data_IF_765345149473
#
_entry.id   IF_765345149473
#
_cell.length_a   1.000
_cell.length_b   1.000
_cell.length_c   1.000
_cell.angle_alpha   90.00
_cell.angle_beta   90.00
_cell.angle_gamma   90.00
#
_symmetry.space_group_name_H-M   'P 1'
#
loop_
_entity.id
_entity.type
_entity.pdbx_description
1 polymer ?
#
# COMPACT_ATOMS: atom_id res chain seq x y z
N UNK A 1 14.11 36.34 79.89
CA UNK A 1 15.16 36.22 79.34
C UNK A 1 14.60 35.23 78.02
N UNK A 2 14.68 35.84 76.80
CA UNK A 2 13.69 34.76 76.16
C UNK A 2 14.62 34.20 75.22
N UNK A 3 15.04 33.27 74.60
CA UNK A 3 15.77 32.33 73.98
C UNK A 3 14.70 32.14 72.36
N UNK A 4 15.64 32.56 71.54
CA UNK A 4 14.94 32.50 69.92
C UNK A 4 15.23 31.15 69.49
N UNK A 5 14.07 30.40 69.51
CA UNK A 5 14.00 29.02 68.90
C UNK A 5 13.95 29.29 66.88
N UNK A 6 15.20 29.02 66.15
CA UNK A 6 15.04 28.72 64.74
C UNK A 6 14.38 27.65 64.48
N UNK A 7 13.13 28.29 63.69
CA UNK A 7 12.86 27.40 62.73
C UNK A 7 13.41 27.01 61.17
N UNK A 8 14.02 25.79 61.20
CA UNK A 8 14.24 25.39 60.05
C UNK A 8 13.53 25.12 58.99
N UNK A 9 12.67 26.26 57.91
CA UNK A 9 11.94 25.72 57.10
C UNK A 9 12.89 25.00 55.74
N UNK A 10 12.48 23.57 55.97
CA UNK A 10 12.89 22.71 54.71
C UNK A 10 12.17 23.14 53.42
N UNK A 11 12.35 23.36 52.50
CA UNK A 11 12.69 23.84 50.91
C UNK A 11 12.27 21.89 50.12
N UNK A 12 10.73 22.32 50.02
CA UNK A 12 10.99 20.95 48.91
C UNK A 12 11.98 20.98 47.89
N UNK A 13 12.72 19.83 47.47
CA UNK A 13 13.59 20.15 46.55
C UNK A 13 12.82 19.19 45.54
N UNK A 14 12.63 19.92 44.62
CA UNK A 14 11.37 20.40 43.10
C UNK A 14 12.30 19.48 42.33
N UNK A 15 12.64 18.28 41.98
CA UNK A 15 13.16 17.04 41.18
C UNK A 15 12.79 17.71 40.06
N UNK A 16 12.98 18.55 39.22
CA UNK A 16 13.28 18.43 37.96
C UNK A 16 13.60 17.15 36.82
N UNK A 17 12.65 16.57 36.64
CA UNK A 17 12.49 15.46 35.63
C UNK A 17 12.76 16.21 34.49
N UNK A 18 14.30 16.28 34.13
CA UNK A 18 14.08 16.36 32.63
C UNK A 18 14.33 15.14 31.99
N UNK A 19 12.93 15.24 31.16
CA UNK A 19 12.39 14.50 30.31
C UNK A 19 13.60 14.75 29.30
N UNK A 20 14.72 13.94 28.98
CA UNK A 20 15.71 13.77 27.75
C UNK A 20 14.78 12.81 27.23
N UNK A 21 14.01 13.63 26.31
CA UNK A 21 13.47 13.16 24.91
C UNK A 21 14.84 13.67 24.10
N UNK A 22 15.66 12.37 23.99
CA UNK A 22 16.88 12.81 22.70
C UNK A 22 15.99 12.24 21.63
N UNK A 23 16.73 13.59 20.74
CA UNK A 23 15.61 13.81 19.42
C UNK A 23 16.33 12.39 18.56
N UNK A 24 15.51 11.39 18.54
CA UNK A 24 15.55 10.50 17.79
C UNK A 24 15.77 10.85 16.10
N UNK A 25 17.11 11.30 15.54
CA UNK A 25 17.26 11.73 14.05
C UNK A 25 15.84 10.59 13.81
N UNK A 26 14.92 11.57 12.90
CA UNK A 26 14.00 11.00 12.58
C UNK A 26 14.39 9.71 11.52
N UNK A 27 14.80 8.62 11.73
CA UNK A 27 15.20 7.90 10.40
C UNK A 27 14.10 7.71 9.16
N UNK A 28 14.47 8.32 7.75
CA UNK A 28 13.88 8.65 6.80
C UNK A 28 12.86 7.23 6.82
N UNK A 29 11.27 7.78 6.74
CA UNK A 29 10.26 6.65 6.01
C UNK A 29 9.53 6.62 4.76
N UNK A 30 9.21 5.69 4.45
CA UNK A 30 8.49 5.44 2.87
C UNK A 30 7.66 5.18 3.20
N UNK A 31 6.03 5.69 2.72
CA UNK A 31 4.73 5.54 2.05
C UNK A 31 4.96 4.42 0.77
N UNK A 32 4.97 3.50 1.09
CA UNK A 32 5.31 2.91 -0.45
C UNK A 32 3.70 2.87 -0.89
N UNK A 33 3.09 3.03 -1.27
CA UNK A 33 1.56 3.34 -1.96
C UNK A 33 0.73 4.22 -2.01
N UNK A 34 0.55 5.17 -2.50
CA UNK A 34 -0.03 6.46 -2.26
C UNK A 34 -0.37 7.00 -3.94
N UNK A 35 -0.71 8.23 -4.34
CA UNK A 35 -1.56 7.94 -5.62
C UNK A 35 -1.82 9.53 -5.63
N UNK A 36 -0.40 10.04 -5.61
CA UNK A 36 -0.31 11.58 -6.12
C UNK A 36 -0.42 11.98 -7.51
N UNK A 37 -1.19 12.35 -8.30
CA UNK A 37 -1.43 12.62 -9.60
C UNK A 37 -1.09 13.67 -10.15
N UNK A 38 -0.81 15.14 -9.75
CA UNK A 38 -0.39 16.00 -9.59
C UNK A 38 0.73 17.00 -9.17
N UNK A 39 1.34 17.93 -9.71
CA UNK A 39 2.29 18.93 -8.33
C UNK A 39 1.41 19.45 -7.68
N UNK A 40 1.96 18.89 -6.16
CA UNK A 40 1.29 19.76 -5.36
C UNK A 40 2.06 20.06 -4.16
N UNK A 41 2.13 21.93 -3.91
CA UNK A 41 3.69 22.03 -3.43
C UNK A 41 3.77 22.22 -2.05
N UNK A 42 2.48 22.25 -1.51
CA UNK A 42 2.24 22.32 0.14
C UNK A 42 2.09 20.48 0.65
N UNK A 43 1.77 20.03 -0.28
CA UNK A 43 2.28 18.14 0.22
C UNK A 43 3.21 17.98 0.20
N UNK A 44 4.12 18.46 -1.06
CA UNK A 44 5.39 18.34 -1.33
C UNK A 44 7.06 18.78 -0.02
N UNK A 45 6.23 20.22 0.19
CA UNK A 45 7.16 20.77 1.34
C UNK A 45 6.70 19.76 2.63
N UNK A 46 5.54 19.16 2.98
CA UNK A 46 5.24 18.78 3.81
C UNK A 46 5.62 17.26 4.18
N UNK A 47 5.71 16.50 3.28
CA UNK A 47 6.51 14.92 3.20
C UNK A 47 8.12 15.49 3.25
N UNK A 48 8.91 16.68 2.74
CA UNK A 48 10.60 16.80 2.76
C UNK A 48 10.66 17.05 4.23
N UNK A 49 10.20 17.89 4.77
CA UNK A 49 10.05 18.52 6.11
C UNK A 49 9.63 17.62 7.46
N UNK A 50 8.94 16.26 7.21
CA UNK A 50 8.90 15.03 7.71
C UNK A 50 9.73 14.11 7.52
N UNK A 51 10.26 13.98 6.30
CA UNK A 51 11.01 12.95 6.08
C UNK A 51 10.46 11.89 5.55
N UNK A 52 9.95 11.78 4.58
CA UNK A 52 8.71 11.12 4.19
C UNK A 52 9.04 11.18 2.94
N UNK A 53 9.45 9.51 2.21
CA UNK A 53 9.67 9.36 0.24
C UNK A 53 8.28 8.29 0.91
N UNK A 54 8.00 8.64 -0.81
CA UNK A 54 6.67 7.77 -1.34
C UNK A 54 6.71 7.17 -2.43
N UNK A 55 6.13 5.52 -3.07
CA UNK A 55 5.84 5.43 -4.20
C UNK A 55 4.32 6.14 -4.70
N UNK A 56 4.38 6.87 -5.38
CA UNK A 56 3.11 7.36 -6.32
C UNK A 56 2.81 6.17 -7.67
N UNK A 57 1.83 5.62 -7.14
CA UNK A 57 1.15 4.37 -7.78
C UNK A 57 0.14 4.84 -9.34
N UNK A 58 0.42 4.79 -10.52
CA UNK A 58 -0.37 4.41 -11.35
C UNK A 58 -1.61 3.67 -11.31
N UNK A 59 -2.47 3.58 -11.85
CA UNK A 59 -3.76 2.50 -12.19
C UNK A 59 -4.19 3.23 -13.51
N UNK A 60 -4.23 2.04 -13.55
CA UNK A 60 -4.95 1.63 -15.18
C UNK A 60 -6.43 0.71 -14.63
N UNK A 61 -7.62 1.57 -14.85
CA UNK A 61 -8.59 0.91 -14.17
C UNK A 61 -10.16 0.45 -15.54
N UNK A 62 -9.59 1.12 -16.71
CA UNK A 62 -10.15 0.82 -17.59
C UNK A 62 -10.87 -1.12 -18.05
N UNK A 63 -11.96 -0.73 -18.01
CA UNK A 63 -12.55 -2.23 -18.30
C UNK A 63 -13.93 -2.11 -20.01
N UNK A 64 -14.21 -1.18 -20.38
CA UNK A 64 -14.59 -0.92 -21.32
C UNK A 64 -14.25 -0.65 -22.55
N UNK A 65 -14.44 -0.35 -23.54
CA UNK A 65 -14.30 -0.16 -24.90
C UNK A 65 -13.51 1.92 -24.92
N UNK A 66 -13.72 2.56 -24.58
CA UNK A 66 -13.02 3.66 -24.49
C UNK A 66 -11.68 3.39 -24.70
N UNK A 67 -11.31 4.75 -25.39
CA UNK A 67 -9.64 4.85 -25.76
C UNK A 67 -8.97 4.75 -24.28
N UNK A 68 -7.61 4.15 -24.72
CA UNK A 68 -6.72 3.68 -23.71
C UNK A 68 -6.04 5.46 -23.32
N UNK A 69 -6.04 5.95 -21.81
CA UNK A 69 -5.90 6.88 -21.23
C UNK A 69 -4.17 6.37 -21.12
N UNK A 70 -3.69 5.66 -20.94
CA UNK A 70 -2.22 5.11 -20.29
C UNK A 70 -1.63 5.60 -20.39
N UNK A 71 -1.39 6.41 -21.02
CA UNK A 71 0.09 7.44 -21.84
C UNK A 71 -0.06 8.98 -20.76
N UNK A 72 -1.04 9.41 -20.50
CA UNK A 72 -1.41 10.27 -19.50
C UNK A 72 -1.75 10.04 -18.57
N UNK A 73 -2.11 9.11 -17.79
CA UNK A 73 -2.10 8.04 -16.36
C UNK A 73 -0.63 8.05 -15.87
N UNK A 74 0.58 7.79 -16.79
CA UNK A 74 1.76 7.32 -16.29
C UNK A 74 2.48 8.63 -16.52
N UNK A 75 2.15 9.56 -17.19
CA UNK A 75 2.81 10.84 -17.24
C UNK A 75 2.59 11.69 -15.71
N UNK A 76 1.80 11.49 -15.23
CA UNK A 76 0.89 12.13 -14.39
C UNK A 76 2.08 12.16 -12.61
N UNK A 77 2.19 10.58 -12.70
CA UNK A 77 3.42 10.33 -11.19
C UNK A 77 4.61 10.40 -12.39
N UNK A 78 4.86 10.52 -13.08
CA UNK A 78 6.21 10.83 -13.72
C UNK A 78 6.21 12.51 -13.65
N UNK A 79 5.67 13.12 -13.87
CA UNK A 79 5.97 14.73 -13.44
C UNK A 79 6.16 15.10 -12.26
N UNK A 80 5.05 14.36 -10.98
CA UNK A 80 5.36 14.77 -9.61
C UNK A 80 6.98 14.04 -9.18
N UNK A 81 7.06 12.69 -9.60
CA UNK A 81 8.57 12.68 -9.25
C UNK A 81 9.69 13.73 -9.66
N UNK A 82 9.71 14.66 -10.93
CA UNK A 82 10.29 15.21 -11.25
C UNK A 82 10.57 16.45 -10.63
N UNK A 83 9.31 17.11 -10.02
CA UNK A 83 8.86 17.96 -9.47
C UNK A 83 8.95 17.97 -7.82
N UNK A 84 9.35 16.89 -7.25
CA UNK A 84 9.86 16.01 -5.94
C UNK A 84 11.31 16.12 -5.59
N UNK A 85 12.28 16.36 -6.90
CA UNK A 85 13.25 16.05 -6.78
C UNK A 85 14.02 14.70 -6.59
N UNK A 86 12.87 13.43 -6.56
CA UNK A 86 12.83 12.07 -6.56
C UNK A 86 12.60 11.53 -5.22
N UNK A 87 11.92 12.63 -4.57
CA UNK A 87 10.82 12.63 -3.10
C UNK A 87 10.40 10.92 -2.90
N UNK A 88 9.40 11.50 -4.09
CA UNK A 88 8.48 10.78 -4.90
C UNK A 88 8.71 10.09 -5.71
N UNK A 89 8.86 8.83 -5.63
CA UNK A 89 9.29 7.56 -6.47
C UNK A 89 7.88 7.60 -7.37
N UNK A 90 7.81 6.84 -8.36
CA UNK A 90 6.60 6.27 -9.09
C UNK A 90 7.06 4.91 -9.70
N UNK A 91 5.34 3.92 -9.42
CA UNK A 91 4.80 2.56 -10.64
C UNK A 91 4.59 3.54 -11.66
N UNK A 92 4.85 2.75 -12.83
CA UNK A 92 3.99 2.48 -14.23
C UNK A 92 2.47 1.75 -14.11
N UNK A 93 1.97 1.69 -14.91
CA UNK A 93 1.00 0.51 -15.31
C UNK A 93 0.91 0.47 -16.64
N UNK A 94 -0.01 -0.43 -16.94
CA UNK A 94 -0.44 -0.55 -18.51
C UNK A 94 -1.87 -0.68 -18.61
N UNK A 95 -2.44 -0.94 -20.01
CA UNK A 95 -3.75 -1.27 -19.90
C UNK A 95 -3.79 -2.68 -20.50
N UNK A 96 -4.22 -3.20 -19.72
CA UNK A 96 -4.54 -5.06 -20.27
C UNK A 96 -5.82 -4.99 -21.18
N UNK A 97 -6.51 -4.52 -21.42
CA UNK A 97 -7.25 -4.30 -22.30
C UNK A 97 -6.82 -4.87 -23.77
N UNK A 98 -7.59 -5.37 -24.73
CA UNK A 98 -6.86 -6.12 -25.43
C UNK A 98 -5.83 -7.31 -25.53
N UNK A 99 -5.59 -8.17 -24.46
CA UNK A 99 -4.75 -9.40 -24.12
C UNK A 99 -4.95 -10.00 -25.65
N UNK A 100 -5.92 -10.29 -26.06
CA UNK A 100 -5.76 -11.46 -27.04
C UNK A 100 -5.11 -11.06 -28.59
N UNK A 101 -4.68 -9.65 -28.48
CA UNK A 101 -4.24 -9.41 -29.98
C UNK A 101 -2.59 -9.93 -29.63
N UNK A 102 -2.10 -10.15 -30.87
CA UNK A 102 -1.10 -10.95 -30.89
C UNK A 102 -0.02 -10.06 -30.69
N UNK A 103 0.09 -8.84 -31.04
CA UNK A 103 1.01 -8.03 -30.46
C UNK A 103 0.59 -7.31 -29.43
N UNK A 104 0.34 -7.31 -28.39
CA UNK A 104 -0.58 -6.89 -26.93
C UNK A 104 0.76 -6.91 -26.26
N UNK A 105 1.47 -8.02 -25.86
CA UNK A 105 2.62 -7.94 -24.96
C UNK A 105 3.77 -7.17 -25.54
N UNK A 106 4.10 -7.22 -26.73
CA UNK A 106 5.23 -6.37 -27.80
C UNK A 106 4.65 -5.08 -27.42
N UNK A 107 4.05 -4.57 -27.58
CA UNK A 107 3.52 -3.19 -27.27
C UNK A 107 3.76 -2.77 -25.92
N UNK A 108 2.85 -3.30 -24.79
CA UNK A 108 3.30 -3.10 -23.45
C UNK A 108 4.62 -3.26 -23.14
N UNK A 109 5.50 -3.97 -23.35
CA UNK A 109 6.97 -3.67 -23.42
C UNK A 109 7.90 -2.43 -23.57
N UNK A 110 7.53 -2.13 -24.63
CA UNK A 110 7.49 -1.14 -25.33
C UNK A 110 7.44 0.09 -24.58
N UNK A 111 5.96 0.24 -24.13
CA UNK A 111 5.43 1.20 -23.10
C UNK A 111 6.22 1.20 -22.02
N UNK A 112 6.14 -0.30 -21.17
CA UNK A 112 7.03 -0.06 -20.21
C UNK A 112 8.38 0.49 -19.84
N UNK A 113 8.97 0.41 -21.12
CA UNK A 113 10.58 0.43 -21.47
C UNK A 113 10.56 2.07 -21.69
N UNK A 114 9.76 2.80 -21.66
CA UNK A 114 10.11 4.25 -21.98
C UNK A 114 9.00 4.65 -20.45
N UNK A 115 8.39 4.17 -19.83
CA UNK A 115 8.28 4.31 -18.01
C UNK A 115 9.32 4.28 -17.55
N UNK A 116 9.98 3.15 -17.63
CA UNK A 116 11.52 2.98 -16.86
C UNK A 116 12.72 3.58 -17.03
N UNK A 117 13.08 3.85 -18.56
CA UNK A 117 13.59 5.12 -18.91
C UNK A 117 13.42 6.45 -18.21
N UNK A 118 11.59 6.75 -17.97
CA UNK A 118 11.38 7.85 -17.40
C UNK A 118 11.58 7.86 -15.67
N UNK A 119 12.05 7.11 -15.50
CA UNK A 119 11.99 6.70 -13.91
C UNK A 119 11.45 6.44 -13.04
N UNK A 120 10.53 4.90 -13.45
CA UNK A 120 9.52 4.67 -12.92
C UNK A 120 10.14 3.03 -12.37
N UNK A 121 9.72 2.73 -11.16
CA UNK A 121 10.94 1.78 -10.55
C UNK A 121 10.14 0.17 -10.02
N UNK A 122 8.50 0.58 -10.85
CA UNK A 122 7.80 -0.34 -10.37
C UNK A 122 6.55 -0.82 -11.61
N UNK A 123 5.45 -1.74 -11.41
CA UNK A 123 4.50 -1.76 -11.95
C UNK A 123 3.51 -2.12 -11.72
N UNK A 124 2.35 -1.63 -11.96
CA UNK A 124 0.84 -1.70 -11.15
C UNK A 124 0.38 -2.52 -12.08
N UNK A 125 -0.46 -3.53 -11.62
CA UNK A 125 -1.36 -4.18 -11.97
C UNK A 125 -2.43 -4.52 -11.21
N UNK A 126 -3.66 -3.96 -11.40
CA UNK A 126 -4.61 -3.73 -10.68
C UNK A 126 -6.19 -5.11 -11.10
N UNK A 127 -7.21 -5.02 -9.86
CA UNK A 127 -8.26 -5.81 -10.10
C UNK A 127 -9.42 -5.94 -11.13
N UNK A 128 -8.89 -4.98 -11.95
CA UNK A 128 -9.73 -5.21 -13.48
C UNK A 128 -9.30 -6.52 -13.71
N UNK A 129 -7.91 -6.87 -13.77
CA UNK A 129 -7.87 -8.04 -13.99
C UNK A 129 -8.36 -9.30 -13.14
N UNK A 130 -9.33 -9.91 -13.50
CA UNK A 130 -10.11 -10.66 -12.52
C UNK A 130 -11.55 -10.60 -11.83
N UNK A 131 -11.69 -8.93 -12.42
CA UNK A 131 -13.14 -8.25 -12.09
C UNK A 131 -14.08 -7.64 -13.04
N UNK A 132 -12.67 -7.53 -14.02
CA UNK A 132 -13.42 -6.29 -14.83
C UNK A 132 -13.52 -6.99 -16.55
N UNK A 133 -11.90 -6.54 -16.74
CA UNK A 133 -11.40 -7.25 -18.10
C UNK A 133 -12.21 -8.56 -18.98
N UNK A 134 -12.35 -8.39 -19.94
CA UNK A 134 -12.97 -9.94 -20.49
C UNK A 134 -12.57 -10.44 -21.61
N UNK A 135 -12.87 -11.83 -21.63
CA UNK A 135 -12.00 -11.57 -23.16
C UNK A 135 -13.08 -11.88 -24.20
N UNK A 136 -12.84 -11.76 -25.81
CA UNK A 136 -13.58 -12.34 -26.54
C UNK A 136 -14.87 -13.16 -26.24
N UNK A 137 -14.82 -14.05 -25.51
CA UNK A 137 -15.80 -15.17 -25.16
C UNK A 137 -16.59 -14.70 -23.95
N UNK A 138 -16.34 -13.44 -23.73
CA UNK A 138 -17.03 -13.45 -22.15
C UNK A 138 -16.50 -13.29 -20.72
N UNK A 139 -15.24 -14.06 -20.93
CA UNK A 139 -14.64 -14.71 -19.51
C UNK A 139 -14.18 -13.60 -19.20
N UNK A 140 -14.18 -13.61 -17.32
CA UNK A 140 -12.88 -12.66 -17.11
C UNK A 140 -11.75 -12.98 -17.21
N UNK A 141 -10.40 -12.50 -17.83
CA UNK A 141 -9.44 -12.38 -17.59
C UNK A 141 -8.27 -12.98 -16.15
N UNK A 142 -7.90 -13.69 -16.07
CA UNK A 142 -7.08 -13.71 -14.82
C UNK A 142 -5.41 -13.27 -15.06
N UNK A 143 -5.21 -13.03 -13.70
CA UNK A 143 -3.94 -12.67 -13.45
C UNK A 143 -2.58 -13.59 -14.21
N UNK A 144 -3.25 -15.05 -14.10
CA UNK A 144 -1.95 -15.89 -14.53
C UNK A 144 -2.22 -16.41 -16.19
N UNK A 145 -3.37 -15.05 -16.84
CA UNK A 145 -2.95 -15.27 -18.04
C UNK A 145 -2.19 -15.39 -19.19
N UNK A 146 -1.50 -16.62 -19.82
CA UNK A 146 -0.70 -16.19 -20.96
C UNK A 146 0.39 -15.01 -21.66
N UNK A 147 -0.64 -14.59 -22.26
CA UNK A 147 -0.84 -13.51 -22.52
C UNK A 147 -0.43 -12.42 -21.77
N UNK A 148 0.27 -12.02 -20.38
CA UNK A 148 0.80 -11.35 -19.25
C UNK A 148 2.31 -11.90 -19.32
N UNK A 149 2.53 -12.82 -19.34
CA UNK A 149 4.00 -13.64 -19.40
C UNK A 149 5.09 -12.74 -20.02
N UNK A 150 5.28 -12.96 -20.98
CA UNK A 150 6.24 -12.18 -21.60
C UNK A 150 6.25 -10.64 -20.71
N UNK A 151 5.30 -9.74 -20.58
CA UNK A 151 5.03 -8.63 -19.75
C UNK A 151 5.82 -8.92 -18.70
N UNK A 152 5.40 -10.11 -17.20
CA UNK A 152 5.99 -10.17 -16.48
C UNK A 152 7.71 -10.39 -16.45
N UNK A 153 8.19 -11.24 -17.33
CA UNK A 153 9.19 -11.40 -17.36
C UNK A 153 10.29 -10.51 -18.09
N UNK A 154 9.90 -9.75 -18.67
CA UNK A 154 10.77 -8.29 -19.20
C UNK A 154 10.67 -7.41 -18.66
N UNK A 155 9.22 -7.26 -16.98
CA UNK A 155 9.84 -6.50 -15.54
C UNK A 155 10.89 -7.40 -14.85
N UNK A 156 10.56 -8.40 -14.47
CA UNK A 156 11.79 -9.58 -13.99
C UNK A 156 13.20 -9.17 -14.68
N UNK A 157 13.40 -8.60 -16.09
CA UNK A 157 14.48 -8.98 -16.72
C UNK A 157 15.14 -7.35 -16.81
N UNK A 158 13.93 -5.92 -16.64
CA UNK A 158 14.57 -4.84 -15.96
C UNK A 158 14.82 -4.85 -14.69
N UNK A 159 14.58 -5.72 -13.59
CA UNK A 159 15.11 -5.95 -12.24
C UNK A 159 14.47 -4.43 -11.12
N UNK A 160 12.46 -4.96 -12.07
CA UNK A 160 11.54 -3.96 -11.49
C UNK A 160 10.72 -4.92 -10.45
N UNK A 161 9.27 -4.29 -9.96
CA UNK A 161 8.48 -4.88 -9.17
C UNK A 161 7.50 -4.80 -9.32
N UNK A 162 6.49 -6.15 -9.43
CA UNK A 162 4.95 -5.77 -9.67
C UNK A 162 4.34 -5.35 -8.37
N UNK A 163 3.83 -4.55 -8.38
CA UNK A 163 2.63 -3.94 -7.31
C UNK A 163 1.01 -4.38 -7.38
N UNK A 164 1.07 -5.39 -7.21
CA UNK A 164 -0.28 -6.14 -7.70
C UNK A 164 -1.15 -6.24 -6.79
N UNK A 165 -2.56 -5.36 -7.48
CA UNK A 165 -4.01 -5.67 -6.78
C UNK A 165 -5.23 -6.12 -7.06
N UNK A 166 -4.72 -7.47 -6.44
CA UNK A 166 -5.59 -8.57 -7.35
C UNK A 166 -6.82 -9.07 -6.43
N UNK A 167 -8.33 -9.43 -6.51
CA UNK A 167 -9.08 -9.22 -5.89
C UNK A 167 -9.54 -7.91 -4.89
N UNK A 168 -10.85 -8.13 -4.07
CA UNK A 168 -11.00 -7.21 -3.02
C UNK A 168 -11.18 -7.92 -2.03
N UNK A 169 -11.91 -7.33 -0.74
CA UNK A 169 -12.18 -7.86 0.44
C UNK A 169 -13.08 -8.62 0.24
N UNK A 170 -13.78 -9.95 1.15
CA UNK A 170 -14.50 -10.58 0.66
C UNK A 170 -15.91 -9.92 0.76
N UNK A 171 -15.96 -9.05 1.39
CA UNK A 171 -17.43 -8.02 1.02
C UNK A 171 -18.02 -8.05 -0.05
N UNK A 172 -17.06 -8.13 -1.41
CA UNK A 172 -17.10 -7.74 -2.51
C UNK A 172 -18.12 -8.96 -3.02
N UNK A 173 -18.12 -10.25 -2.65
CA UNK A 173 -18.52 -11.60 -2.74
C UNK A 173 -19.71 -12.05 -1.66
N UNK A 174 -20.35 -10.69 -1.17
CA UNK A 174 -20.96 -11.07 0.06
C UNK A 174 -22.87 -10.44 0.18
N UNK A 175 -23.42 -10.46 0.50
CA UNK A 175 -24.92 -9.89 0.37
C UNK A 175 -23.92 -8.31 1.05
N UNK A 176 -24.75 -7.29 0.12
CA UNK A 176 -24.40 -6.20 0.60
C UNK A 176 -25.71 -5.44 1.54
N UNK A 177 -25.69 -5.87 2.55
CA UNK A 177 -26.39 -5.46 3.91
C UNK A 177 -26.00 -4.59 4.80
N UNK A 178 -26.39 -4.62 6.03
CA UNK A 178 -25.94 -3.49 7.13
C UNK A 178 -24.79 -4.56 7.91
N UNK A 179 -24.49 -6.08 7.79
CA UNK A 179 -23.46 -6.36 7.88
C UNK A 179 -22.14 -6.70 7.18
N UNK A 180 -22.41 -5.95 6.17
CA UNK A 180 -21.26 -5.94 5.02
C UNK A 180 -20.25 -4.44 5.17
N UNK A 181 -19.18 -4.77 6.11
CA UNK A 181 -18.30 -3.72 6.12
C UNK A 181 -17.87 -2.84 5.57
N UNK A 182 -17.88 -2.99 4.14
CA UNK A 182 -17.68 -2.48 2.90
C UNK A 182 -18.66 -1.97 1.90
N UNK A 183 -19.88 -1.87 2.50
CA UNK A 183 -21.66 -1.72 2.32
C UNK A 183 -21.38 -0.12 1.18
N UNK A 184 -20.41 0.89 2.32
CA UNK A 184 -20.00 2.48 2.15
C UNK A 184 -19.27 2.68 0.18
N UNK A 185 -18.31 0.98 0.31
CA UNK A 185 -17.42 1.66 -1.25
C UNK A 185 -18.28 1.33 -2.06
N UNK A 186 -19.01 -0.31 -2.02
CA UNK A 186 -19.78 -0.98 -3.13
C UNK A 186 -20.77 -0.30 -3.73
N UNK A 187 -21.47 0.51 -2.82
CA UNK A 187 -22.47 1.01 -3.55
C UNK A 187 -22.53 1.80 -4.22
N UNK A 188 -21.07 2.70 -4.07
CA UNK A 188 -20.60 3.44 -4.76
C UNK A 188 -19.61 3.32 -6.35
N UNK A 189 -19.15 2.38 -6.22
CA UNK A 189 -18.29 1.40 -7.19
C UNK A 189 -19.07 -0.36 -7.58
N UNK A 190 -20.42 -0.07 -8.11
CA UNK A 190 -20.82 -1.63 -8.55
C UNK A 190 -20.33 -2.09 -9.31
N UNK A 191 -19.22 -1.41 -10.02
CA UNK A 191 -18.22 -2.18 -10.83
C UNK A 191 -18.09 -3.46 -10.23
N UNK A 192 -17.59 -3.47 -9.16
CA UNK A 192 -16.14 -4.46 -8.60
C UNK A 192 -16.82 -4.66 -7.30
N UNK A 193 -18.47 -4.94 -7.07
CA UNK A 193 -19.10 -6.05 -6.49
C UNK A 193 -19.72 -7.52 -7.72
N UNK A 194 -19.21 -8.20 -6.53
CA UNK A 194 -19.27 -9.89 -7.37
C UNK A 194 -20.37 -10.31 -6.95
N UNK A 195 -20.84 -10.37 -5.96
CA UNK A 195 -22.06 -11.10 -5.16
C UNK A 195 -23.16 -10.57 -6.23
N UNK A 196 -23.48 -12.09 -6.70
CA UNK A 196 -24.47 -12.78 -7.68
C UNK A 196 -24.20 -12.08 -9.19
N UNK A 197 -22.99 -11.57 -9.37
CA UNK A 197 -22.96 -11.30 -10.72
C UNK A 197 -22.83 -12.24 -11.42
N UNK A 198 -23.57 -12.25 -12.87
CA UNK A 198 -23.20 -13.12 -13.76
C UNK A 198 -22.15 -13.70 -14.41
N UNK A 199 -21.36 -14.58 -14.09
CA UNK A 199 -20.09 -14.74 -14.80
C UNK A 199 -18.91 -14.47 -13.55
N UNK A 200 -18.90 -13.87 -12.86
CA UNK A 200 -18.62 -13.55 -11.76
C UNK A 200 -17.36 -15.07 -11.07
N UNK A 201 -15.89 -14.59 -11.63
CA UNK A 201 -15.56 -15.64 -10.51
C UNK A 201 -15.15 -15.68 -8.99
N UNK A 202 -15.20 -17.01 -7.85
CA UNK A 202 -14.94 -16.61 -6.82
C UNK A 202 -13.48 -16.04 -6.32
N UNK A 203 -13.34 -15.29 -5.47
CA UNK A 203 -12.24 -14.50 -4.48
C UNK A 203 -11.28 -15.49 -4.66
N UNK A 204 -11.67 -17.43 -4.59
CA UNK A 204 -10.82 -18.08 -4.49
C UNK A 204 -10.51 -18.19 -5.54
N UNK A 205 -10.96 -18.25 -6.75
CA UNK A 205 -10.60 -18.34 -8.16
C UNK A 205 -9.18 -17.56 -8.82
N UNK A 206 -9.79 -16.44 -7.94
CA UNK A 206 -8.96 -15.39 -8.43
C UNK A 206 -7.71 -14.86 -7.74
N UNK A 207 -7.83 -15.72 -6.67
CA UNK A 207 -6.76 -15.68 -5.51
C UNK A 207 -5.76 -16.61 -6.10
N UNK A 208 -6.23 -18.33 -6.24
CA UNK A 208 -5.70 -19.13 -6.96
C UNK A 208 -5.10 -18.82 -8.16
N UNK A 209 -5.12 -18.32 -9.13
CA UNK A 209 -4.61 -17.74 -10.25
C UNK A 209 -3.51 -17.06 -9.89
N UNK A 210 -3.61 -15.93 -9.54
CA UNK A 210 -2.55 -15.10 -8.51
C UNK A 210 -1.70 -15.94 -7.32
N UNK A 211 -1.80 -16.95 -7.05
CA UNK A 211 -0.39 -18.12 -6.65
C UNK A 211 0.01 -18.76 -7.63
N UNK A 212 -0.91 -19.22 -9.04
CA UNK A 212 -0.27 -19.54 -10.16
C UNK A 212 0.82 -18.25 -10.66
N UNK A 213 0.45 -17.28 -10.27
CA UNK A 213 1.24 -16.35 -11.64
C UNK A 213 2.47 -16.69 -10.40
N UNK A 214 2.45 -16.11 -9.16
CA UNK A 214 3.87 -16.27 -8.53
C UNK A 214 4.49 -17.35 -8.30
N UNK A 215 3.95 -18.52 -8.89
CA UNK A 215 5.03 -19.85 -8.95
C UNK A 215 5.27 -19.92 -10.08
N UNK A 216 4.91 -19.37 -11.25
CA UNK A 216 5.52 -19.68 -12.70
C UNK A 216 6.69 -18.50 -12.85
N UNK A 217 6.51 -17.22 -11.41
CA UNK A 217 7.78 -15.97 -12.18
C UNK A 217 8.74 -16.39 -10.79
N UNK A 218 9.22 -16.78 -10.17
CA UNK A 218 9.79 -17.47 -9.02
C UNK A 218 10.99 -16.34 -8.47
N UNK A 219 11.57 -15.72 -9.52
CA UNK A 219 12.68 -14.52 -9.35
C UNK A 219 11.88 -13.02 -9.88
N UNK A 220 10.63 -13.11 -9.57
CA UNK A 220 9.56 -11.73 -9.84
C UNK A 220 9.41 -11.14 -8.72
N UNK A 221 9.81 -9.76 -7.96
CA UNK A 221 9.59 -9.54 -6.88
C UNK A 221 8.08 -8.97 -7.20
N UNK A 222 7.44 -9.48 -6.20
CA UNK A 222 5.48 -8.77 -6.23
C UNK A 222 5.13 -8.66 -4.65
N UNK A 223 4.45 -7.20 -4.74
CA UNK A 223 4.24 -7.04 -3.62
C UNK A 223 2.53 -6.70 -4.18
N UNK A 224 1.53 -7.51 -2.79
CA UNK A 224 0.31 -7.82 -3.20
C UNK A 224 0.10 -6.44 -2.11
N UNK A 225 -0.95 -5.39 -2.38
CA UNK A 225 -1.47 -4.50 -2.33
C UNK A 225 -2.48 -5.00 -1.26
N UNK A 226 -2.86 -4.31 -0.44
CA UNK A 226 -3.78 -4.13 1.17
C UNK A 226 -3.99 -5.10 1.75
N UNK A 227 -2.72 -5.43 2.00
CA UNK A 227 -2.51 -7.07 2.88
C UNK A 227 -2.48 -8.16 1.77
N UNK A 228 -2.44 -8.19 0.33
CA UNK A 228 -2.71 -8.85 -0.73
C UNK A 228 -4.00 -9.41 -0.71
N UNK A 229 -4.80 -8.69 -0.39
CA UNK A 229 -6.46 -9.01 -0.41
C UNK A 229 -6.57 -10.35 0.70
N UNK A 230 -6.09 -10.56 1.35
CA UNK A 230 -6.66 -11.09 2.54
C UNK A 230 -6.71 -10.31 3.84
N UNK A 231 -6.99 -9.12 3.92
CA UNK A 231 -6.46 -8.32 5.34
C UNK A 231 -7.48 -9.48 6.62
N UNK A 232 -8.65 -9.87 5.79
CA UNK A 232 -9.56 -10.36 6.77
C UNK A 232 -9.08 -12.15 7.19
N UNK A 233 -8.08 -12.49 6.45
CA UNK A 233 -7.59 -13.76 7.00
C UNK A 233 -5.76 -14.11 6.99
N UNK A 234 -5.63 -13.48 8.18
CA UNK A 234 -4.09 -13.22 8.69
C UNK A 234 -3.44 -14.12 8.48
N UNK A 235 -4.05 -15.71 8.47
CA UNK A 235 -3.90 -17.04 8.21
C UNK A 235 -3.43 -17.53 7.19
N UNK A 236 -4.69 -17.42 6.52
CA UNK A 236 -4.15 -17.53 4.96
C UNK A 236 -3.20 -17.15 4.13
N UNK A 237 -2.96 -15.22 4.57
CA UNK A 237 -1.89 -14.65 4.16
C UNK A 237 -0.47 -15.05 4.93
N UNK A 238 -0.49 -15.56 5.92
CA UNK A 238 0.63 -15.98 6.36
C UNK A 238 1.15 -17.76 5.44
N UNK A 239 0.12 -18.43 5.00
CA UNK A 239 0.46 -19.38 4.32
C UNK A 239 0.92 -19.41 2.81
N UNK A 240 0.55 -17.94 2.23
CA UNK A 240 1.07 -17.88 0.91
C UNK A 240 2.37 -17.25 1.08
N UNK A 241 2.57 -16.40 1.90
CA UNK A 241 4.01 -15.66 2.52
C UNK A 241 4.87 -16.75 2.75
N UNK A 242 5.09 -17.89 3.11
CA UNK A 242 5.75 -19.27 3.87
C UNK A 242 5.90 -20.03 2.52
N UNK A 243 5.11 -20.14 1.56
CA UNK A 243 4.94 -20.73 -0.09
C UNK A 243 5.86 -19.68 -1.05
N UNK A 244 5.72 -18.88 -0.80
CA UNK A 244 6.18 -17.88 -2.71
C UNK A 244 7.02 -16.44 -1.21
N UNK A 245 8.50 -17.28 -1.89
CA UNK A 245 9.94 -16.12 -1.39
C UNK A 245 9.58 -14.82 -2.07
N UNK A 246 9.11 -15.32 -3.36
CA UNK A 246 9.03 -13.92 -4.01
C UNK A 246 7.71 -12.86 -4.09
N UNK A 247 7.26 -13.05 -2.89
CA UNK A 247 5.72 -12.61 -2.52
C UNK A 247 6.11 -11.26 -1.07
N UNK A 248 5.83 -10.30 -0.95
CA UNK A 248 5.24 -9.38 -0.13
C UNK A 248 4.56 -8.39 0.05
N UNK A 249 3.36 -7.74 0.75
CA UNK A 249 2.60 -7.34 0.76
C UNK A 249 2.38 -5.75 1.78
N UNK A 250 1.93 -4.97 1.22
CA UNK A 250 1.77 -3.83 1.58
C UNK A 250 0.61 -3.41 3.14
N UNK A 251 0.47 -2.36 3.69
CA UNK A 251 -0.79 -2.32 4.55
C UNK A 251 -1.49 -1.55 4.16
N UNK A 252 -1.71 -0.41 2.82
CA UNK A 252 -2.42 0.17 2.14
C UNK A 252 -3.80 -0.03 2.20
N UNK A 253 -4.41 1.18 2.59
CA UNK A 253 -5.93 1.17 3.19
C UNK A 253 -6.52 -0.15 4.01
N UNK A 254 -5.31 -0.88 4.92
CA UNK A 254 -5.93 -1.95 5.57
C UNK A 254 -5.14 -2.12 6.96
N UNK A 255 -4.50 -0.86 7.18
CA UNK A 255 -4.56 -0.73 8.84
C UNK A 255 -5.29 -0.50 9.89
N UNK A 256 -5.84 -0.34 9.19
CA UNK A 256 -7.79 -0.64 9.54
C UNK A 256 -8.18 -1.77 10.15
N UNK A 257 -7.92 -2.80 9.50
CA UNK A 257 -8.62 -4.46 9.64
C UNK A 257 -7.30 -4.73 10.85
N UNK A 258 -6.06 -4.37 10.69
CA UNK A 258 -5.20 -4.78 12.26
C UNK A 258 -5.33 -4.26 13.35
N UNK A 259 -6.16 -2.86 13.05
CA UNK A 259 -6.33 -2.23 14.42
C UNK A 259 -7.77 -2.91 14.78
N UNK A 260 -8.88 -3.53 14.02
CA UNK A 260 -10.06 -3.71 14.50
C UNK A 260 -10.19 -5.16 14.36
N UNK A 261 -9.07 -6.28 14.01
CA UNK A 261 -9.10 -7.39 14.61
C UNK A 261 -7.97 -7.70 15.41
N UNK A 262 -8.06 -9.09 15.87
CA UNK A 262 -7.30 -9.83 16.85
C UNK A 262 -5.94 -9.08 17.24
N UNK A 263 -5.29 -8.37 17.98
CA UNK A 263 -4.30 -7.53 18.82
C UNK A 263 -3.02 -8.25 18.36
N UNK A 264 -3.32 -9.50 19.05
CA UNK A 264 -2.35 -10.20 19.46
C UNK A 264 -1.82 -11.48 18.38
N UNK A 265 -2.52 -11.53 17.41
CA UNK A 265 -2.51 -11.94 15.71
C UNK A 265 -2.15 -11.03 14.84
N UNK A 266 -2.49 -9.91 14.62
CA UNK A 266 -2.05 -8.87 14.32
C UNK A 266 -0.67 -8.58 14.64
N UNK A 267 -0.09 -8.69 16.00
CA UNK A 267 1.31 -8.86 16.23
C UNK A 267 1.83 -9.58 16.55
N UNK A 268 1.69 -10.83 16.48
CA UNK A 268 2.37 -12.08 15.68
C UNK A 268 2.94 -12.16 14.63
N UNK A 269 1.27 -11.81 13.42
CA UNK A 269 2.29 -12.06 12.28
C UNK A 269 2.68 -10.86 11.39
N UNK A 270 3.00 -9.62 12.73
CA UNK A 270 3.66 -8.85 11.87
C UNK A 270 5.45 -9.16 12.36
N UNK A 271 5.42 -9.81 13.42
CA UNK A 271 6.69 -10.53 14.34
C UNK A 271 7.59 -11.10 13.08
N UNK A 272 6.49 -12.14 13.03
CA UNK A 272 7.06 -13.27 11.78
C UNK A 272 7.18 -12.99 10.62
N UNK A 273 6.55 -12.02 9.84
CA UNK A 273 6.67 -11.72 8.21
C UNK A 273 7.97 -10.04 8.16
N UNK A 274 7.97 -9.46 9.29
CA UNK A 274 8.79 -8.62 9.61
C UNK A 274 9.41 -8.13 8.39
N UNK A 275 9.83 -8.96 7.48
CA UNK A 275 10.54 -8.67 6.31
C UNK A 275 9.92 -8.50 5.00
N UNK A 276 8.92 -8.77 4.85
CA UNK A 276 7.90 -8.97 3.95
C UNK A 276 5.98 -8.14 4.04
N UNK A 277 6.18 -7.21 4.69
CA UNK A 277 5.48 -6.34 5.10
C UNK A 277 5.84 -4.58 4.46
N UNK A 278 5.15 -3.81 3.96
CA UNK A 278 5.54 -2.88 3.44
C UNK A 278 4.54 -1.75 3.88
N UNK A 279 5.11 -1.01 4.50
CA UNK A 279 3.80 0.14 4.91
C UNK A 279 3.69 1.18 3.68
N UNK A 280 1.98 1.20 3.78
CA UNK A 280 1.11 2.17 2.83
C UNK A 280 0.12 2.42 3.01
N UNK A 281 -0.16 3.52 2.86
CA UNK A 281 -1.48 4.33 2.95
C UNK A 281 -2.39 4.01 2.38
N UNK A 282 -2.30 3.90 1.28
CA UNK A 282 -3.48 4.16 -0.06
C UNK A 282 -3.80 5.45 -0.24
N UNK A 283 -3.32 6.65 0.28
CA UNK A 283 -3.30 7.86 0.31
C UNK A 283 -4.16 8.37 -1.33
N UNK A 284 -5.00 9.05 -1.68
CA UNK A 284 -5.27 9.59 -2.97
C UNK A 284 -5.40 11.50 -2.76
N UNK A 285 -4.71 12.19 -3.85
CA UNK A 285 -4.49 13.26 -3.99
C UNK A 285 -6.06 14.06 -4.64
N UNK A 286 -6.76 13.83 -3.96
CA UNK A 286 -8.38 13.89 -4.46
C UNK A 286 -9.42 15.19 -4.12
N UNK A 287 -8.27 16.42 -3.52
CA UNK A 287 -8.16 17.64 -3.42
C UNK A 287 -8.02 18.73 -3.85
N UNK A 288 -8.37 19.86 -4.59
CA UNK A 288 -7.44 20.81 -4.74
C UNK A 288 -6.52 21.91 -4.12
N UNK A 289 -7.05 21.74 -2.71
CA UNK A 289 -6.59 22.13 -1.39
C UNK A 289 -5.23 20.96 -0.80
N UNK A 290 -3.76 21.62 -1.09
CA UNK A 290 -2.58 20.86 -1.01
C UNK A 290 -2.32 21.13 0.24
N UNK A 291 -2.25 21.79 0.99
CA UNK A 291 -2.37 21.85 2.45
C UNK A 291 -3.34 21.37 3.31
N UNK A 292 -4.26 20.98 2.59
CA UNK A 292 -5.49 20.30 3.62
C UNK A 292 -5.21 18.62 3.16
N UNK A 293 -4.80 18.68 2.01
CA UNK A 293 -3.97 17.18 1.72
C UNK A 293 -2.78 16.60 2.38
N UNK A 294 -1.63 17.86 2.89
CA UNK A 294 -1.06 17.22 3.33
C UNK A 294 -0.98 17.41 5.10
N UNK A 295 -2.13 18.27 5.62
CA UNK A 295 -2.55 17.86 6.49
C UNK A 295 -3.22 16.40 7.28
N UNK A 296 -4.40 15.96 5.95
CA UNK A 296 -5.11 14.70 6.15
C UNK A 296 -3.82 13.55 6.20
N UNK A 297 -3.13 13.53 5.22
CA UNK A 297 -1.80 12.32 4.60
C UNK A 297 -1.03 12.19 6.33
N UNK A 298 -0.57 13.36 7.00
CA UNK A 298 0.37 13.78 8.10
C UNK A 298 -0.29 13.39 9.02
N UNK A 299 -1.53 13.32 9.25
CA UNK A 299 -2.75 12.57 10.23
C UNK A 299 -2.43 10.95 10.44
N UNK A 300 -2.59 10.12 9.17
CA UNK A 300 -2.70 9.10 8.67
C UNK A 300 -1.47 8.54 9.53
N UNK A 301 0.15 9.14 8.36
CA UNK A 301 1.21 8.86 8.66
C UNK A 301 1.85 8.82 10.36
N UNK A 302 0.86 9.82 11.21
CA UNK A 302 1.48 9.99 12.48
C UNK A 302 0.45 8.84 13.37
N UNK A 303 -1.26 8.44 12.90
CA UNK A 303 -1.98 7.81 13.55
C UNK A 303 -1.28 6.18 13.06
N UNK A 304 -1.02 6.03 11.51
CA UNK A 304 -0.32 4.84 11.87
C UNK A 304 0.99 3.84 12.46
N UNK A 305 1.66 5.43 12.36
CA UNK A 305 3.16 5.21 13.26
C UNK A 305 2.68 5.10 14.75
N UNK A 306 1.83 5.25 15.63
CA UNK A 306 1.78 5.31 16.96
C UNK A 306 1.31 3.67 17.02
N UNK A 307 0.50 3.56 15.78
CA UNK A 307 -0.28 2.41 16.21
C UNK A 307 0.69 0.61 15.73
N UNK A 308 1.53 1.19 15.18
CA UNK A 308 2.79 0.00 15.09
C UNK A 308 4.10 0.34 15.92
N UNK A 309 4.27 1.62 16.22
CA UNK A 309 5.40 1.79 17.46
C UNK A 309 5.41 2.02 19.00
N UNK A 310 3.90 2.10 18.84
CA UNK A 310 3.74 2.30 20.61
C UNK A 310 2.82 1.39 21.17
N UNK A 311 2.74 1.44 22.97
CA UNK A 311 1.43 0.64 23.00
C UNK A 311 0.53 1.81 23.78
N UNK A 312 0.55 2.96 23.33
CA UNK A 312 -0.64 3.89 24.00
C UNK A 312 -1.90 3.53 23.23
N UNK A 313 -3.09 4.16 23.73
CA UNK A 313 -4.19 4.23 22.95
C UNK A 313 -4.56 5.00 22.01
N UNK A 314 -4.57 4.29 21.21
CA UNK A 314 -5.25 5.38 19.36
C UNK A 314 -6.51 5.45 19.73
N UNK A 315 -6.87 6.16 19.24
CA UNK A 315 -8.62 6.42 18.80
C UNK A 315 -8.48 5.90 17.31
N UNK A 316 -9.41 5.46 16.68
CA UNK A 316 -9.35 5.04 15.29
C UNK A 316 -11.18 4.73 14.68
N UNK A 317 -11.26 5.88 14.40
CA UNK A 317 -12.69 6.46 14.32
C UNK A 317 -13.94 6.70 15.33
N UNK A 318 -14.39 6.15 16.11
CA UNK A 318 -15.29 6.19 17.02
C UNK A 318 -15.20 5.53 18.61
N UNK A 319 -13.98 4.38 18.17
CA UNK A 319 -13.30 3.34 19.37
C UNK A 319 -11.59 3.85 19.54
N UNK A 320 -11.55 3.22 20.37
CA UNK A 320 -9.91 3.70 20.93
C UNK A 320 -9.52 1.82 20.78
N UNK A 321 -8.48 1.92 20.68
CA UNK A 321 -7.41 0.61 19.97
C UNK A 321 -6.13 0.53 20.74
N UNK A 322 -5.74 -0.56 21.28
CA UNK A 322 -4.46 -0.24 21.63
C UNK A 322 -3.01 -0.13 20.59
N UNK A 323 -2.10 0.23 20.81
CA UNK A 323 -1.00 -0.17 19.74
C UNK A 323 -0.55 -1.51 19.92
N UNK A 324 0.81 -1.63 18.59
CA UNK A 324 0.62 -2.63 18.80
C UNK A 324 2.28 -3.21 19.95
N UNK A 325 2.84 -2.01 19.83
CA UNK A 325 4.22 -1.63 20.50
C UNK A 325 5.51 -2.90 19.93
N UNK A 326 5.10 -2.24 18.75
CA UNK A 326 6.39 -3.78 17.79
C UNK A 326 7.53 -2.78 18.32
N UNK A 327 8.99 -4.46 18.57
CA UNK A 327 10.51 -3.31 18.60
C UNK A 327 11.15 -2.82 17.17
N UNK A 328 11.31 -2.00 17.90
CA UNK A 328 11.93 -0.54 16.76
C UNK A 328 12.52 -0.96 15.68
N UNK A 329 13.18 -2.26 15.69
CA UNK A 329 13.69 -2.67 14.51
C UNK A 329 12.83 -3.39 13.24
N UNK A 330 11.53 -3.83 14.08
CA UNK A 330 10.33 -4.06 13.41
C UNK A 330 10.04 -2.93 12.31
N UNK A 331 9.37 -2.43 13.15
CA UNK A 331 9.01 -0.55 12.97
C UNK A 331 9.66 -0.28 11.76
N UNK A 332 11.23 -0.15 11.96
CA UNK A 332 12.01 0.46 10.80
C UNK A 332 12.09 -0.27 9.58
N UNK A 333 12.30 -2.15 9.59
CA UNK A 333 11.75 -2.79 8.41
C UNK A 333 10.35 -2.17 7.83
N UNK A 334 9.29 -2.17 8.55
CA UNK A 334 8.39 -2.19 7.97
C UNK A 334 8.49 -0.91 7.39
N UNK A 335 8.34 0.74 7.89
CA UNK A 335 8.30 1.81 7.17
C UNK A 335 9.46 2.59 6.71
N UNK A 336 10.73 1.54 6.70
CA UNK A 336 11.72 1.71 5.18
C UNK A 336 12.46 0.48 4.82
N UNK A 337 13.16 -0.33 5.25
CA UNK A 337 14.01 -1.26 5.16
C UNK A 337 13.13 -1.87 3.86
N UNK A 338 12.08 -2.65 3.86
CA UNK A 338 11.49 -3.54 3.23
C UNK A 338 11.16 -2.74 1.69
N UNK A 339 10.87 -1.73 1.71
CA UNK A 339 10.03 -0.82 0.40
C UNK A 339 11.69 -0.84 -0.51
N UNK A 340 12.65 -0.45 0.30
CA UNK A 340 14.32 -0.58 -0.35
C UNK A 340 14.61 -1.76 -0.95
N UNK A 341 14.20 -3.11 0.02
CA UNK A 341 14.51 -4.11 -0.63
C UNK A 341 13.47 -4.89 -1.39
N UNK A 342 12.22 -4.47 -1.13
CA UNK A 342 10.95 -5.45 -2.53
C UNK A 342 11.39 -4.42 -3.52
N UNK A 343 11.24 -2.95 -3.70
CA UNK A 343 10.96 -2.52 -4.99
C UNK A 343 12.41 -1.44 -5.06
N UNK A 344 13.15 -1.99 -5.58
CA UNK A 344 14.93 -1.52 -5.89
C UNK A 344 14.34 -0.56 -6.83
N UNK A 345 15.26 0.64 -7.08
CA UNK A 345 15.36 2.07 -7.23
C UNK A 345 14.80 3.19 -6.51
N UNK A 346 14.75 2.72 -5.61
CA UNK A 346 13.98 3.66 -4.38
C UNK A 346 15.55 4.39 -3.84
N UNK A 347 15.55 5.58 -4.33
CA UNK A 347 17.11 6.36 -3.72
C UNK A 347 16.58 7.59 -3.27
#
# INVERSE_FOLDING_TARGET
MVTRRQLLASLPVLATWKNGRAAESASERIDAHLHIHRAAPALLAALEKADWRCISICVSSAIGDEPSTIGDLNAKPAEVHRASKGRVAWASSFDARGFENPEFAGRVIASLRQTFDQGAIAVKIWKNIGMGIRSKSGEYVLPDNPAFTPIFEAVQKADRTIIAHIAEPDGAWLPLDSSNSEIGYYSKNPEWYMFGRQGAHSKETIMAARDRFLARHPKLRVVGCHLGSDEDHLDRLAKRLDTFPNFAVDTAARVRYLVRGDHEEARRFLLKYQDRVLYGTDFTLDTADDAQAAASLQRTHNQDWEFFATANEIRYGDRTYKGLNLPESVVRKIFHGNALRWVPGLR
#
